data_IF_697938122003
#
_entry.id   IF_697938122003
#
_cell.length_a   1.000
_cell.length_b   1.000
_cell.length_c   1.000
_cell.angle_alpha   90.00
_cell.angle_beta   90.00
_cell.angle_gamma   90.00
#
_symmetry.space_group_name_H-M   'P 1'
#
loop_
_entity.id
_entity.type
_entity.pdbx_description
1 polymer ?
#
# COMPACT_ATOMS: atom_id res chain seq x y z
N UNK A 1 -7.53 0.07 -14.04
CA UNK A 1 -8.14 -1.57 -13.23
C UNK A 1 -6.96 -1.43 -11.95
N UNK A 2 -7.40 -1.61 -10.47
CA UNK A 2 -6.78 -1.23 -9.33
C UNK A 2 -5.94 -2.69 -8.85
N UNK A 3 -5.14 -2.65 -8.69
CA UNK A 3 -4.36 -3.93 -8.05
C UNK A 3 -4.51 -3.75 -6.62
N UNK A 4 -5.08 -4.66 -5.83
CA UNK A 4 -4.97 -4.80 -4.24
C UNK A 4 -4.03 -5.44 -3.75
N UNK A 5 -2.66 -4.86 -3.45
CA UNK A 5 -1.81 -6.11 -2.89
C UNK A 5 -1.79 -6.20 -1.26
N UNK A 6 -2.11 -7.60 -0.83
CA UNK A 6 -2.20 -7.75 0.24
C UNK A 6 -1.62 -9.43 0.86
N UNK A 7 -1.31 -9.35 2.00
CA UNK A 7 -0.33 -10.54 2.58
C UNK A 7 -0.96 -10.98 3.41
N UNK A 8 -1.74 -10.79 4.31
CA UNK A 8 -2.60 -11.40 5.20
C UNK A 8 -3.87 -11.77 4.93
N UNK A 9 -4.68 -12.89 5.10
CA UNK A 9 -6.15 -13.25 4.85
C UNK A 9 -7.01 -11.87 5.38
N UNK A 10 -6.79 -11.90 6.22
CA UNK A 10 -7.31 -11.03 7.14
C UNK A 10 -7.16 -9.27 6.21
N UNK A 11 -6.61 -8.82 5.77
CA UNK A 11 -6.46 -7.81 5.12
C UNK A 11 -7.32 -7.51 3.82
N UNK A 12 -7.39 -8.85 3.16
CA UNK A 12 -8.62 -9.34 2.19
C UNK A 12 -10.05 -9.39 2.65
N UNK A 13 -10.24 -9.46 4.00
CA UNK A 13 -11.70 -9.69 4.25
C UNK A 13 -12.18 -7.99 4.08
N UNK A 14 -11.50 -7.56 3.97
CA UNK A 14 -11.98 -5.50 4.03
C UNK A 14 -11.57 -5.31 2.73
N UNK A 15 -11.68 -5.69 1.81
CA UNK A 15 -11.63 -5.33 0.55
C UNK A 15 -12.86 -5.98 0.00
N UNK A 16 -13.46 -5.46 -0.45
CA UNK A 16 -15.11 -5.43 -1.00
C UNK A 16 -14.59 -6.27 -2.62
N UNK A 17 -15.26 -6.93 -3.38
CA UNK A 17 -15.42 -6.91 -4.61
C UNK A 17 -16.03 -6.23 -5.40
N UNK A 18 -15.19 -4.86 -5.54
CA UNK A 18 -15.31 -4.23 -6.82
C UNK A 18 -14.91 -4.37 -8.31
N UNK A 19 -15.95 -4.00 -9.10
CA UNK A 19 -15.50 -3.72 -10.46
C UNK A 19 -14.53 -2.80 -10.34
N UNK A 20 -13.16 -3.50 -11.35
CA UNK A 20 -12.01 -2.75 -11.26
C UNK A 20 -11.10 -3.45 -10.73
N UNK A 21 -11.73 -3.67 -9.36
CA UNK A 21 -10.05 -4.11 -8.23
C UNK A 21 -9.82 -5.64 -8.36
N UNK A 22 -8.67 -5.90 -8.94
CA UNK A 22 -8.07 -7.49 -8.27
C UNK A 22 -7.28 -7.44 -7.14
N UNK A 23 -7.48 -8.68 -6.27
CA UNK A 23 -6.77 -8.31 -5.22
C UNK A 23 -5.79 -10.10 -5.27
N UNK A 24 -4.36 -9.28 -5.74
CA UNK A 24 -3.02 -9.89 -5.27
C UNK A 24 -2.76 -10.36 -3.78
N UNK A 25 -2.44 -11.69 -3.48
CA UNK A 25 -2.29 -12.06 -2.42
C UNK A 25 -0.46 -12.46 -2.63
N UNK A 26 -0.12 -11.69 -1.79
CA UNK A 26 1.84 -11.22 -1.53
C UNK A 26 2.05 -12.02 -0.61
N UNK A 27 3.52 -13.02 -0.10
CA UNK A 27 3.81 -13.42 1.08
C UNK A 27 4.32 -11.79 1.88
N UNK A 28 5.26 -12.22 2.72
CA UNK A 28 6.01 -10.79 2.98
C UNK A 28 6.96 -10.68 2.71
N UNK A 29 7.79 -9.76 2.76
CA UNK A 29 8.79 -9.10 2.43
C UNK A 29 9.50 -9.42 1.01
N UNK A 30 10.57 -9.81 1.15
CA UNK A 30 11.16 -9.96 -0.51
C UNK A 30 10.61 -10.32 -1.66
N UNK A 31 9.94 -11.72 -0.97
CA UNK A 31 9.23 -12.82 -2.14
C UNK A 31 7.79 -12.21 -2.70
N UNK A 32 7.41 -11.00 -1.71
CA UNK A 32 6.07 -10.30 -1.92
C UNK A 32 6.42 -9.62 -3.44
N UNK A 33 8.22 -8.64 -3.71
CA UNK A 33 8.00 -8.47 -5.15
C UNK A 33 7.92 -9.61 -6.67
N UNK A 34 7.72 -10.78 -6.06
CA UNK A 34 8.15 -11.49 -7.09
C UNK A 34 6.50 -11.98 -7.75
N UNK A 35 6.34 -12.21 -6.81
CA UNK A 35 4.48 -12.81 -6.67
C UNK A 35 3.86 -11.49 -7.62
N UNK A 36 4.00 -10.23 -6.91
CA UNK A 36 3.37 -9.15 -7.82
C UNK A 36 3.75 -8.60 -9.02
N UNK A 37 4.95 -8.84 -9.34
CA UNK A 37 5.61 -8.55 -10.22
C UNK A 37 4.97 -10.19 -11.93
N UNK A 38 4.95 -10.99 -11.12
CA UNK A 38 4.03 -12.06 -12.38
C UNK A 38 2.85 -11.49 -12.06
N UNK A 39 2.07 -11.00 -11.39
CA UNK A 39 0.81 -10.66 -11.22
C UNK A 39 0.48 -9.38 -11.99
N UNK A 40 1.59 -8.24 -11.87
CA UNK A 40 1.40 -7.00 -13.08
C UNK A 40 1.75 -7.96 -14.22
N UNK A 41 2.57 -8.57 -14.62
CA UNK A 41 2.87 -9.40 -15.80
C UNK A 41 1.89 -9.66 -16.84
N UNK A 42 1.07 -10.57 -16.06
CA UNK A 42 -0.34 -11.61 -16.31
C UNK A 42 -1.74 -10.78 -16.73
N UNK A 43 -1.42 -9.24 -16.53
CA UNK A 43 -2.71 -8.61 -16.83
C UNK A 43 -2.22 -7.46 -17.68
N UNK A 44 -3.66 -6.49 -17.85
CA UNK A 44 -3.61 -5.32 -18.65
C UNK A 44 -2.82 -4.14 -17.11
N UNK A 45 -1.85 -2.99 -17.91
CA UNK A 45 -1.32 -2.23 -17.01
C UNK A 45 -1.98 -1.51 -16.23
N UNK A 46 -1.94 -1.89 -14.45
CA UNK A 46 -3.08 -1.56 -14.09
C UNK A 46 -2.61 0.40 -13.71
N UNK A 47 -4.07 0.88 -13.67
CA UNK A 47 -3.71 2.36 -13.38
C UNK A 47 -3.60 2.90 -12.13
N UNK A 48 -3.60 1.58 -11.14
CA UNK A 48 -3.10 2.05 -9.90
C UNK A 48 -2.55 0.56 -8.83
N UNK A 49 -1.38 0.94 -7.89
CA UNK A 49 -1.71 -0.07 -6.99
C UNK A 49 -1.82 0.68 -5.82
N UNK A 50 -2.96 -0.56 -4.45
CA UNK A 50 -2.76 -0.38 -3.40
C UNK A 50 -2.22 -1.34 -2.54
N UNK A 51 -1.06 -0.81 -1.88
CA UNK A 51 -0.60 -1.69 -0.73
C UNK A 51 -1.29 -1.71 0.50
N UNK A 52 -2.24 -2.70 0.63
CA UNK A 52 -2.40 -2.79 2.15
C UNK A 52 -1.90 -3.78 2.77
N UNK A 53 -1.65 -3.54 4.41
CA UNK A 53 -1.31 -4.35 5.06
C UNK A 53 -1.32 -3.76 6.89
N UNK A 54 -0.78 -4.53 7.75
CA UNK A 54 -0.63 -4.04 9.62
C UNK A 54 0.55 -3.08 9.69
N UNK A 55 0.93 -2.32 9.90
CA UNK A 55 2.20 -1.71 10.43
C UNK A 55 2.51 -1.58 11.47
N UNK A 56 3.65 -1.58 12.18
CA UNK A 56 4.31 -0.80 13.77
C UNK A 56 4.39 0.23 13.77
N UNK A 57 3.43 1.23 15.00
CA UNK A 57 4.02 2.46 14.90
C UNK A 57 5.06 2.68 15.80
N UNK A 58 5.85 3.70 15.31
CA UNK A 58 6.87 4.12 15.95
C UNK A 58 6.59 5.77 17.06
N UNK A 59 5.75 6.32 16.17
CA UNK A 59 5.06 7.56 16.63
C UNK A 59 4.19 7.11 17.90
N UNK A 60 4.79 7.82 19.19
CA UNK A 60 3.59 6.97 20.52
C UNK A 60 2.48 7.68 20.64
N UNK A 61 2.19 8.71 19.93
CA UNK A 61 0.70 9.17 19.26
C UNK A 61 -0.14 8.16 18.97
N UNK A 62 0.28 7.58 18.07
CA UNK A 62 0.03 6.12 17.13
C UNK A 62 -0.78 5.26 18.26
N UNK A 63 -1.81 4.90 18.11
CA UNK A 63 -3.35 3.84 18.56
C UNK A 63 -3.10 2.82 18.02
N UNK A 64 -3.44 1.44 18.36
CA UNK A 64 -3.60 0.21 17.92
C UNK A 64 -4.99 0.41 17.41
N UNK A 65 -5.46 -0.16 15.87
CA UNK A 65 -6.84 0.07 15.10
C UNK A 65 -6.50 1.42 14.59
N UNK A 66 -5.56 2.62 14.44
CA UNK A 66 -5.67 3.62 13.58
C UNK A 66 -5.41 3.08 11.86
N UNK A 67 -6.10 3.59 10.59
CA UNK A 67 -5.86 3.86 9.88
C UNK A 67 -4.36 4.72 9.12
N UNK A 68 -3.22 3.92 8.55
CA UNK A 68 -2.28 4.85 8.35
C UNK A 68 -2.33 5.02 6.96
N UNK A 69 -1.94 6.11 6.72
CA UNK A 69 -1.94 6.53 4.90
C UNK A 69 -0.14 7.34 4.65
N UNK A 70 0.77 6.33 4.12
CA UNK A 70 1.53 6.65 3.76
C UNK A 70 1.62 7.33 2.41
N UNK A 71 2.41 8.60 2.95
CA UNK A 71 2.54 9.45 1.97
C UNK A 71 4.23 9.67 1.11
N UNK A 72 5.12 9.08 2.26
CA UNK A 72 5.89 8.91 1.70
C UNK A 72 6.75 7.79 2.48
N UNK A 73 7.06 6.65 1.87
CA UNK A 73 8.26 5.59 2.02
C UNK A 73 9.64 6.06 2.41
N UNK A 74 10.54 5.59 3.30
CA UNK A 74 11.91 5.50 3.66
C UNK A 74 11.96 3.88 3.51
N UNK A 75 13.28 3.56 2.63
CA UNK A 75 13.94 2.51 2.03
C UNK A 75 15.32 2.70 1.98
N UNK A 76 15.83 1.94 2.80
CA UNK A 76 17.25 1.82 2.33
C UNK A 76 18.15 3.83 2.55
N UNK A 77 17.60 4.72 2.82
CA UNK A 77 17.95 5.99 2.65
C UNK A 77 17.25 6.46 1.39
N UNK A 78 16.66 5.92 0.93
CA UNK A 78 15.76 6.43 -0.06
C UNK A 78 14.27 6.40 0.67
N UNK A 79 14.02 8.16 -0.37
CA UNK A 79 12.53 8.50 -0.10
C UNK A 79 11.56 7.71 -1.44
N UNK A 80 10.91 7.04 -1.51
CA UNK A 80 9.48 7.22 -2.66
C UNK A 80 8.08 8.10 -2.37
N UNK A 81 8.18 8.89 -2.81
CA UNK A 81 6.84 9.51 -3.06
C UNK A 81 5.79 8.78 -3.23
N UNK A 82 4.39 8.70 -2.54
CA UNK A 82 3.28 8.22 -2.84
C UNK A 82 2.69 9.15 -3.78
N UNK A 83 2.21 8.81 -5.22
CA UNK A 83 1.22 9.99 -5.66
C UNK A 83 0.20 11.54 -4.98
N UNK A 84 0.29 12.07 -4.49
CA UNK A 84 -0.48 13.08 -3.72
C UNK A 84 -1.75 13.28 -3.58
N UNK A 85 -2.54 13.02 -5.02
CA UNK A 85 -3.67 13.18 -6.20
C UNK A 85 -4.18 11.95 -4.92
N UNK A 86 -3.81 10.64 -4.99
CA UNK A 86 -4.11 9.73 -4.44
C UNK A 86 -4.14 9.69 -2.98
N UNK A 87 -3.28 10.33 -2.21
CA UNK A 87 -3.17 10.58 -0.58
C UNK A 87 -4.19 11.47 -0.37
N UNK A 88 -4.62 12.65 -0.69
CA UNK A 88 -5.84 13.58 -0.80
C UNK A 88 -6.99 12.95 -1.03
N UNK A 89 -7.47 12.07 -2.07
CA UNK A 89 -8.38 11.34 -2.66
C UNK A 89 -9.06 10.34 -1.18
N UNK A 90 -7.64 9.57 -0.50
CA UNK A 90 -7.38 8.86 0.00
C UNK A 90 -8.49 9.11 1.94
N UNK A 91 -7.54 10.30 1.72
CA UNK A 91 -7.82 11.49 2.96
C UNK A 91 -9.46 12.06 3.19
N UNK A 92 -10.01 12.37 2.05
CA UNK A 92 -11.03 12.94 1.56
C UNK A 92 -12.24 11.56 2.15
N UNK A 93 -12.16 10.59 1.29
CA UNK A 93 -12.76 9.16 1.31
C UNK A 93 -12.96 9.13 3.11
N UNK A 94 -11.98 9.18 4.03
CA UNK A 94 -12.01 8.39 5.32
C UNK A 94 -12.79 9.75 5.96
N UNK A 95 -12.31 10.97 5.55
CA UNK A 95 -13.51 11.93 6.46
C UNK A 95 -14.56 11.89 6.04
N UNK A 96 -15.24 11.63 4.59
CA UNK A 96 -16.36 11.78 4.74
C UNK A 96 -17.26 10.08 5.17
N UNK A 97 -16.35 9.43 4.79
CA UNK A 97 -16.67 7.74 5.86
C UNK A 97 -16.73 8.25 7.83
N UNK A 98 -15.95 9.29 7.81
CA UNK A 98 -16.20 9.63 9.67
C UNK A 98 -15.23 8.89 10.21
N UNK A 99 -14.17 8.09 9.56
CA UNK A 99 -12.94 7.36 10.08
C UNK A 99 -11.91 7.90 10.17
N UNK A 100 -11.15 7.92 11.23
CA UNK A 100 -10.09 8.30 11.64
C UNK A 100 -8.75 7.72 10.92
N UNK A 101 -7.69 8.48 10.67
CA UNK A 101 -6.69 8.30 10.36
C UNK A 101 -5.43 9.34 10.53
N UNK A 102 -4.20 9.07 10.28
CA UNK A 102 -3.22 9.26 10.22
C UNK A 102 -2.28 9.10 9.26
N UNK A 103 -1.53 10.34 8.63
CA UNK A 103 -0.58 10.27 7.77
C UNK A 103 0.44 11.02 7.87
N UNK A 104 1.98 10.47 6.88
CA UNK A 104 2.79 11.09 7.10
C UNK A 104 3.45 9.39 6.70
N UNK A 105 5.01 9.92 7.04
CA UNK A 105 6.54 8.85 6.15
C UNK A 105 6.29 7.60 6.75
N UNK A 106 6.41 6.75 6.16
CA UNK A 106 6.41 5.42 6.52
C UNK A 106 7.58 4.72 6.24
N UNK A 107 8.62 4.51 7.49
CA UNK A 107 10.05 3.91 7.44
C UNK A 107 9.54 2.12 7.28
N UNK A 108 10.59 1.86 6.23
CA UNK A 108 10.58 0.17 5.81
C UNK A 108 11.76 -0.15 6.15
N UNK A 109 12.31 -0.97 6.66
CA UNK A 109 13.61 -1.87 7.01
C UNK A 109 13.96 -2.49 6.39
N UNK A 110 12.72 -3.16 5.16
CA UNK A 110 13.01 -4.65 4.28
C UNK A 110 13.02 -4.35 3.15
N UNK A 111 13.66 -5.40 2.07
CA UNK A 111 14.92 -5.40 1.08
C UNK A 111 13.48 -4.67 -0.26
N UNK A 112 12.26 -4.75 -0.17
CA UNK A 112 11.31 -4.88 -1.06
C UNK A 112 10.61 -3.52 -2.03
N UNK A 113 10.91 -2.71 -1.62
CA UNK A 113 10.66 -1.26 -2.53
C UNK A 113 11.75 -1.02 -3.44
N UNK A 114 13.16 -1.45 -3.20
CA UNK A 114 14.42 -1.07 -4.55
C UNK A 114 14.00 -1.60 -5.68
N UNK A 115 12.90 -2.53 -6.24
CA UNK A 115 12.35 -3.16 -7.33
C UNK A 115 11.58 -2.49 -8.25
N UNK A 116 10.85 -1.79 -7.34
CA UNK A 116 9.55 -1.02 -7.68
C UNK A 116 9.71 0.03 -8.67
N UNK A 117 10.87 0.79 -7.81
CA UNK A 117 10.67 2.41 -8.45
C UNK A 117 11.14 2.05 -9.71
N UNK A 118 11.91 0.76 -10.23
CA UNK A 118 12.45 0.96 -11.29
C UNK A 118 11.41 0.62 -12.79
N UNK A 119 9.91 0.78 -12.58
CA UNK A 119 8.96 0.18 -13.73
C UNK A 119 7.86 0.97 -13.29
N UNK A 120 8.31 2.21 -12.37
CA UNK A 120 6.75 2.64 -12.40
C UNK A 120 6.86 3.90 -12.63
N UNK A 121 8.11 4.56 -13.98
CA UNK A 121 8.50 5.35 -14.61
C UNK A 121 8.62 5.17 -16.01
#
# INVERSE_FOLDING_TARGET
MIVVAACFRTETIWIPHLSGADIVRTPMGEAAYDVLEQALDARESPTMILSTGFCGGIDPSLRTGEIVLAEQILYQQQEITVDHTLVRRAQQALEHAGIGFVSGAQPVQKKWLAKWTRKAI
#
